data_IF_462062148686
#
_entry.id   IF_462062148686
#
_cell.length_a   1.000
_cell.length_b   1.000
_cell.length_c   1.000
_cell.angle_alpha   90.00
_cell.angle_beta   90.00
_cell.angle_gamma   90.00
#
_symmetry.space_group_name_H-M   'P 1'
#
loop_
_entity.id
_entity.type
_entity.pdbx_description
1 polymer ?
#
# COMPACT_ATOMS: atom_id res chain seq x y z
N UNK A 1 17.59 4.21 5.03
CA UNK A 1 15.69 4.25 4.61
C UNK A 1 16.01 3.55 3.24
N UNK A 2 15.67 2.40 3.04
CA UNK A 2 15.26 1.74 1.26
C UNK A 2 14.16 1.76 1.16
N UNK A 3 14.09 3.18 0.32
CA UNK A 3 12.63 3.14 -0.77
C UNK A 3 12.41 2.21 -1.81
N UNK A 4 11.76 1.13 -1.23
CA UNK A 4 11.56 -0.08 -1.97
C UNK A 4 10.41 0.32 -3.34
N UNK A 5 10.39 0.24 -4.23
CA UNK A 5 9.50 0.79 -4.98
C UNK A 5 8.08 0.29 -5.15
N UNK A 6 7.88 -0.75 -4.51
CA UNK A 6 6.63 -1.36 -4.02
C UNK A 6 5.61 -0.85 -2.99
N UNK A 7 6.94 0.42 -2.07
CA UNK A 7 6.20 1.16 -1.35
C UNK A 7 5.83 2.25 -1.58
N UNK A 8 6.42 2.96 -2.86
CA UNK A 8 5.56 3.92 -3.94
C UNK A 8 4.40 3.52 -4.45
N UNK A 9 4.05 2.17 -5.33
CA UNK A 9 3.26 1.63 -6.01
C UNK A 9 2.02 1.36 -4.84
N UNK A 10 2.55 0.95 -3.29
CA UNK A 10 1.61 0.92 -2.28
C UNK A 10 0.68 2.08 -1.89
N UNK A 11 1.95 3.17 -1.86
CA UNK A 11 1.24 4.52 -1.63
C UNK A 11 0.52 5.47 -2.87
N UNK A 12 0.70 5.27 -4.19
CA UNK A 12 -0.32 5.10 -4.55
C UNK A 12 -1.46 4.63 -5.01
N UNK A 13 -1.69 3.57 -4.82
CA UNK A 13 -3.20 2.92 -4.93
C UNK A 13 -3.76 2.94 -3.72
N UNK A 14 -2.94 3.42 -2.40
CA UNK A 14 -3.84 4.37 -1.37
C UNK A 14 -3.86 5.22 -1.58
N UNK A 15 -3.24 6.18 -2.02
CA UNK A 15 -4.05 7.42 -2.45
C UNK A 15 -4.96 7.26 -3.11
N UNK A 16 -5.44 6.65 -4.51
CA UNK A 16 -6.41 6.46 -5.59
C UNK A 16 -7.28 6.06 -4.87
N UNK A 17 -7.40 4.82 -3.97
CA UNK A 17 -8.61 4.25 -3.66
C UNK A 17 -9.22 5.14 -2.50
N UNK A 18 -8.26 5.74 -1.41
CA UNK A 18 -8.53 6.36 -0.18
C UNK A 18 -9.10 5.08 0.33
N UNK A 19 -8.56 3.96 0.67
CA UNK A 19 -8.76 2.77 1.26
C UNK A 19 -7.95 1.80 1.28
N UNK A 20 -7.44 1.87 2.52
CA UNK A 20 -6.26 0.22 2.50
C UNK A 20 -6.94 -1.23 2.04
N UNK A 21 -7.96 -1.32 2.38
CA UNK A 21 -8.78 -2.59 1.90
C UNK A 21 -9.15 -2.58 0.24
N UNK A 22 -9.38 -1.41 -0.53
CA UNK A 22 -9.26 -1.10 -1.70
C UNK A 22 -7.88 -1.46 -2.62
N UNK A 23 -7.07 -0.40 -1.78
CA UNK A 23 -5.35 -0.77 -2.08
C UNK A 23 -4.51 -2.35 -2.14
N UNK A 24 -5.49 -2.88 -1.30
CA UNK A 24 -5.06 -4.36 -0.87
C UNK A 24 -5.62 -5.40 -2.14
N UNK A 25 -6.97 -5.12 -2.00
CA UNK A 25 -7.50 -5.91 -3.21
C UNK A 25 -6.92 -5.68 -4.53
N UNK A 26 -6.59 -4.68 -4.86
CA UNK A 26 -6.07 -4.11 -6.27
C UNK A 26 -4.56 -4.84 -6.57
N UNK A 27 -3.39 -4.43 -5.23
CA UNK A 27 -2.38 -5.28 -4.99
C UNK A 27 -2.37 -6.63 -5.16
N UNK A 28 -3.80 -7.36 -4.30
CA UNK A 28 -3.29 -9.11 -4.17
C UNK A 28 -2.65 -9.02 -2.90
N UNK A 29 -2.69 -8.14 -1.51
CA UNK A 29 -2.33 -7.43 -0.51
C UNK A 29 -3.50 -7.08 0.58
N UNK A 30 -2.84 -8.28 2.26
CA UNK A 30 -3.72 -8.20 3.02
C UNK A 30 -4.25 -6.32 2.80
N UNK A 31 -4.72 -5.35 3.89
CA UNK A 31 -4.93 -4.03 4.16
C UNK A 31 -4.02 -3.98 5.25
N UNK A 32 -3.61 -5.28 6.21
CA UNK A 32 -2.43 -4.91 7.23
C UNK A 32 -1.21 -4.91 6.73
N UNK A 33 -1.19 -5.58 5.59
CA UNK A 33 0.15 -5.43 4.95
C UNK A 33 0.61 -3.89 4.29
N UNK A 34 -0.85 -3.60 3.35
CA UNK A 34 -0.95 -2.19 2.94
C UNK A 34 -0.29 -1.08 4.21
N UNK A 35 -0.65 -1.48 5.41
CA UNK A 35 -0.91 -0.51 6.72
C UNK A 35 0.55 -0.61 7.05
N UNK A 36 1.15 -1.46 7.14
CA UNK A 36 2.67 -1.98 7.57
C UNK A 36 3.67 -0.97 6.90
N UNK A 37 3.62 -1.19 5.14
CA UNK A 37 4.29 -0.73 4.10
C UNK A 37 4.17 1.23 4.10
N UNK A 38 3.35 1.57 4.51
CA UNK A 38 3.14 2.55 4.67
C UNK A 38 3.68 3.06 6.04
N UNK A 39 3.94 2.58 6.71
CA UNK A 39 3.81 2.74 8.00
C UNK A 39 5.81 3.11 8.50
N UNK A 40 6.17 1.89 7.69
CA UNK A 40 7.63 2.00 7.78
C UNK A 40 8.80 2.40 6.63
#
# INVERSE_FOLDING_TARGET
>A
MRMNMSDFATFFAVARNQSFRAAGDELGLSSSAISHSIKT
#
